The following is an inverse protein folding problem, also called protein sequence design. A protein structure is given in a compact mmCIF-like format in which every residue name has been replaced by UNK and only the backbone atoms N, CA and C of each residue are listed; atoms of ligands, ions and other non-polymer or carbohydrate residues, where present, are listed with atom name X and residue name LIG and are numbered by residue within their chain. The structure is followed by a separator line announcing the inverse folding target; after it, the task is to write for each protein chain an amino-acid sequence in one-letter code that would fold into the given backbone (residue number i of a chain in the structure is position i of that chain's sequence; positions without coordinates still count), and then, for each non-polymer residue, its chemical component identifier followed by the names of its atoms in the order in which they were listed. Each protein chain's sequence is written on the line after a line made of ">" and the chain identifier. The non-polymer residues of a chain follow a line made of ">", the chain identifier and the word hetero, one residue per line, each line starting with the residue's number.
data_IF_114674010342
#
_entry.id   IF_114674010342
#
_cell.length_a   1.000
_cell.length_b   1.000
_cell.length_c   1.000
_cell.angle_alpha   90.00
_cell.angle_beta   90.00
_cell.angle_gamma   90.00
#
_symmetry.space_group_name_H-M   'P 1'
#
loop_
_entity.id
_entity.type
_entity.pdbx_description
1 polymer ?
#
# COMPACT_ATOMS: atom_id res chain seq x y z
N UNK A 1 0.52 -3.76 21.76
CA UNK A 1 -0.82 -2.86 21.30
C UNK A 1 -0.56 -2.02 20.15
N UNK A 2 -1.33 -2.41 19.06
CA UNK A 2 -1.13 -1.72 18.13
C UNK A 2 -2.13 -0.41 18.14
N UNK A 3 -0.97 1.08 17.83
CA UNK A 3 -1.49 2.32 18.05
C UNK A 3 -2.46 2.43 16.75
N UNK A 4 -3.98 3.58 17.44
CA UNK A 4 -4.66 3.98 16.40
C UNK A 4 -4.40 4.22 15.04
N UNK A 5 -4.83 4.11 14.11
CA UNK A 5 -4.82 4.41 12.31
C UNK A 5 -5.50 5.92 12.32
N UNK A 6 -4.83 6.76 11.94
CA UNK A 6 -5.69 8.31 11.45
C UNK A 6 -4.79 8.78 10.19
N UNK A 7 -5.71 9.12 9.73
CA UNK A 7 -5.96 9.55 8.00
C UNK A 7 -5.65 10.83 8.15
N UNK A 8 -5.29 11.22 7.20
CA UNK A 8 -4.40 12.66 7.55
C UNK A 8 -5.94 13.35 6.27
N UNK A 9 -5.82 14.64 6.75
CA UNK A 9 -6.51 15.40 6.09
C UNK A 9 -6.45 15.39 4.28
N UNK A 10 -7.39 16.00 3.56
CA UNK A 10 -7.17 16.68 2.27
C UNK A 10 -5.93 17.58 1.70
N UNK A 11 -6.08 18.73 2.47
CA UNK A 11 -5.39 19.55 3.02
C UNK A 11 -3.96 19.01 3.03
N UNK A 12 -3.21 18.21 4.40
CA UNK A 12 -2.48 17.62 4.20
C UNK A 12 -1.90 16.90 3.48
N UNK A 13 -2.61 15.74 2.69
CA UNK A 13 -2.31 15.32 1.45
C UNK A 13 -1.80 16.27 0.43
N UNK A 14 -2.22 17.11 0.10
CA UNK A 14 -2.12 17.86 -1.16
C UNK A 14 -0.98 18.62 -0.76
N UNK A 15 -0.69 19.27 0.21
CA UNK A 15 0.99 19.58 0.05
C UNK A 15 2.39 18.57 0.46
N UNK A 16 1.72 17.24 0.84
CA UNK A 16 2.32 16.23 0.77
C UNK A 16 2.59 15.51 -0.79
N UNK A 17 1.58 15.67 -1.69
CA UNK A 17 1.99 15.49 -2.20
C UNK A 17 2.45 16.06 -3.56
N UNK A 18 2.29 18.27 -3.31
CA UNK A 18 3.17 18.78 -4.08
C UNK A 18 4.57 18.90 -3.84
N UNK A 19 4.72 19.46 -2.57
CA UNK A 19 5.98 19.14 -2.12
C UNK A 19 6.74 17.65 -2.75
N UNK A 20 6.20 16.74 -2.72
CA UNK A 20 6.64 15.16 -3.48
C UNK A 20 6.50 15.20 -5.26
N UNK A 21 5.86 15.84 -5.43
CA UNK A 21 6.41 16.35 -6.80
C UNK A 21 7.36 17.21 -6.95
N UNK A 22 7.59 17.77 -6.69
CA UNK A 22 9.02 18.19 -6.79
C UNK A 22 10.33 17.89 -6.17
N UNK A 23 10.40 17.36 -4.97
CA UNK A 23 11.28 16.68 -4.89
C UNK A 23 10.74 15.24 -4.03
N UNK A 24 11.62 14.18 -4.39
CA UNK A 24 11.19 12.48 -3.92
C UNK A 24 11.87 12.26 -2.60
N UNK A 25 12.59 12.97 -2.33
CA UNK A 25 13.39 12.69 -0.63
C UNK A 25 13.71 13.87 -0.18
N UNK A 26 13.44 13.94 1.08
CA UNK A 26 13.43 15.31 2.20
C UNK A 26 15.14 15.07 2.81
N UNK A 27 15.42 15.80 3.09
CA UNK A 27 16.76 16.15 3.80
C UNK A 27 15.74 15.86 5.24
N UNK A 28 16.99 16.51 6.33
CA UNK A 28 16.20 16.23 8.09
C UNK A 28 15.46 18.29 8.04
N UNK A 29 16.34 18.86 7.83
CA UNK A 29 15.46 20.38 8.14
C UNK A 29 14.45 20.90 7.07
N UNK A 30 14.13 20.34 5.76
CA UNK A 30 13.14 20.53 4.54
C UNK A 30 12.06 19.76 5.47
N UNK A 31 12.20 18.63 6.09
CA UNK A 31 11.20 17.57 6.73
C UNK A 31 10.23 18.73 8.14
N UNK A 32 11.50 18.49 8.90
CA UNK A 32 10.95 19.76 9.69
C UNK A 32 10.24 20.89 9.22
N UNK A 33 10.21 21.83 8.37
CA UNK A 33 9.78 22.66 8.06
C UNK A 33 8.46 22.19 7.16
N UNK A 34 8.30 21.60 6.83
CA UNK A 34 7.00 20.90 5.54
C UNK A 34 5.60 20.18 6.87
N UNK A 35 6.68 19.52 7.94
CA UNK A 35 6.00 19.18 9.25
C UNK A 35 5.15 20.11 9.71
N UNK A 36 5.98 20.91 10.43
CA UNK A 36 5.80 22.26 11.34
C UNK A 36 4.09 23.00 10.23
N UNK A 37 4.40 23.25 8.73
CA UNK A 37 3.79 23.95 8.13
C UNK A 37 2.59 23.42 7.89
N UNK A 38 2.30 21.90 7.96
CA UNK A 38 1.08 21.09 7.66
C UNK A 38 0.42 20.27 8.97
N UNK A 39 1.31 20.73 10.17
CA UNK A 39 0.61 20.53 11.73
C UNK A 39 0.69 18.58 11.82
N UNK A 40 2.08 18.52 11.09
CA UNK A 40 2.24 16.74 10.94
C UNK A 40 3.43 16.87 12.42
N UNK A 41 3.90 15.83 12.77
CA UNK A 41 5.24 15.30 12.95
C UNK A 41 6.48 15.31 11.93
N UNK A 42 7.84 15.32 11.46
CA UNK A 42 8.94 15.14 10.58
C UNK A 42 8.93 13.17 10.50
N UNK A 43 8.42 13.06 11.83
CA UNK A 43 8.48 11.10 11.55
C UNK A 43 6.94 10.95 10.48
N UNK A 44 6.10 11.50 10.85
CA UNK A 44 4.93 11.32 9.96
C UNK A 44 5.47 11.81 8.35
N UNK A 45 5.52 12.66 8.17
CA UNK A 45 6.42 13.26 6.97
C UNK A 45 7.29 11.87 6.25
N UNK A 46 8.45 11.43 7.18
CA UNK A 46 9.03 10.62 6.40
C UNK A 46 8.42 9.50 6.30
N UNK A 47 7.78 8.90 6.77
CA UNK A 47 7.23 7.31 6.65
C UNK A 47 6.23 7.49 5.41
N UNK A 48 5.18 8.87 5.35
CA UNK A 48 4.49 9.14 4.47
C UNK A 48 5.07 9.32 2.79
N UNK A 49 6.62 9.68 2.89
CA UNK A 49 7.68 9.99 1.85
C UNK A 49 7.75 8.72 1.82
N UNK A 50 8.18 7.75 2.74
CA UNK A 50 9.05 6.08 2.39
C UNK A 50 7.77 5.63 1.39
N UNK A 51 5.96 5.32 2.38
CA UNK A 51 5.14 5.04 1.75
C UNK A 51 5.20 5.60 0.22
N UNK A 52 5.21 6.75 -0.09
CA UNK A 52 4.97 7.07 -1.43
C UNK A 52 5.87 6.29 -2.54
N UNK A 53 7.17 6.76 -2.39
CA UNK A 53 8.30 6.05 -2.88
C UNK A 53 7.79 4.64 -3.29
N UNK A 54 7.81 3.98 -2.41
CA UNK A 54 7.10 2.76 -2.35
C UNK A 54 5.98 1.87 -3.40
N UNK A 55 4.96 2.96 -3.34
CA UNK A 55 4.02 2.98 -4.21
C UNK A 55 3.98 3.29 -5.56
N UNK A 56 4.71 3.85 -5.75
CA UNK A 56 5.33 4.26 -7.19
C UNK A 56 6.07 3.17 -7.52
N UNK A 57 7.28 3.12 -6.85
CA UNK A 57 7.69 1.57 -7.49
C UNK A 57 7.12 -0.29 -7.40
N UNK A 58 6.26 0.41 -6.53
CA UNK A 58 4.80 -1.27 -6.78
C UNK A 58 4.06 -1.25 -8.11
N UNK A 59 3.81 0.12 -8.47
CA UNK A 59 2.97 0.48 -9.51
C UNK A 59 3.66 -0.46 -10.82
N UNK A 60 5.09 0.15 -10.51
CA UNK A 60 6.03 -0.06 -11.92
C UNK A 60 5.99 -1.79 -12.40
N UNK A 61 6.09 -2.07 -10.72
CA UNK A 61 6.02 -3.91 -10.94
C UNK A 61 5.13 -4.38 -11.56
N UNK A 62 3.68 -3.83 -11.06
CA UNK A 62 2.79 -4.55 -11.36
C UNK A 62 2.27 -4.46 -12.99
N UNK A 63 2.24 -3.48 -13.62
CA UNK A 63 2.41 -2.53 -15.03
C UNK A 63 2.88 -3.99 -15.50
N UNK A 64 4.63 -3.88 -15.52
CA UNK A 64 5.39 -4.93 -15.99
C UNK A 64 5.07 -6.51 -15.74
N UNK A 65 4.40 -6.96 -14.89
CA UNK A 65 4.02 -8.45 -14.55
C UNK A 65 2.96 -8.28 -15.36
N UNK A 66 1.86 -7.35 -15.64
CA UNK A 66 0.52 -7.54 -16.42
C UNK A 66 1.07 -7.51 -18.16
N UNK A 67 1.62 -7.19 -18.30
CA UNK A 67 2.73 -7.26 -19.81
C UNK A 67 2.86 -8.45 -20.50
N UNK A 68 3.64 -8.97 -19.20
CA UNK A 68 4.46 -10.39 -19.43
C UNK A 68 3.00 -11.12 -19.42
N UNK A 69 2.37 -11.29 -18.51
CA UNK A 69 0.61 -12.32 -19.11
C UNK A 69 0.01 -11.78 -19.93
N UNK A 70 0.28 -10.73 -20.83
CA UNK A 70 -0.44 -10.41 -22.01
C UNK A 70 0.61 -11.13 -23.25
N UNK A 71 1.08 -11.27 -23.15
CA UNK A 71 2.61 -11.52 -24.39
C UNK A 71 2.55 -13.49 -24.41
N UNK A 72 2.12 -14.24 -23.23
CA UNK A 72 1.60 -15.62 -23.55
C UNK A 72 0.72 -16.06 -23.82
N UNK A 73 -0.27 -15.29 -23.83
CA UNK A 73 -1.86 -15.82 -24.19
C UNK A 73 -2.35 -14.99 -25.46
N UNK A 74 -1.37 -15.19 -26.48
CA UNK A 74 -1.63 -14.97 -28.20
C UNK A 74 -2.73 -16.00 -28.81
N UNK A 75 -3.59 -16.38 -28.26
CA UNK A 75 -4.36 -17.55 -28.71
C UNK A 75 -5.78 -17.49 -27.82
N UNK A 76 -6.69 -17.32 -28.10
CA UNK A 76 -7.95 -17.76 -27.70
C UNK A 76 -8.82 -16.71 -26.68
N UNK A 77 -9.16 -15.98 -27.79
CA UNK A 77 -10.24 -15.02 -27.20
C UNK A 77 -11.81 -15.86 -26.22
N UNK A 78 -11.75 -15.35 -24.83
CA UNK A 78 -13.54 -15.68 -24.54
C UNK A 78 -13.81 -15.87 -22.90
N UNK A 79 -14.61 -15.11 -21.97
CA UNK A 79 -14.91 -14.78 -21.42
C UNK A 79 -14.51 -13.94 -20.45
N UNK A 80 -14.76 -12.53 -19.92
CA UNK A 80 -13.99 -12.32 -18.77
C UNK A 80 -15.08 -12.71 -17.97
N UNK A 81 -14.09 -13.67 -17.03
CA UNK A 81 -14.85 -13.62 -15.58
C UNK A 81 -13.91 -13.01 -14.24
N UNK A 82 -14.55 -12.12 -13.22
CA UNK A 82 -13.79 -12.10 -12.13
C UNK A 82 -13.07 -13.30 -11.31
N UNK A 83 -11.79 -12.99 -11.18
CA UNK A 83 -10.49 -14.08 -11.25
C UNK A 83 -11.11 -14.56 -9.83
N UNK A 84 -11.88 -15.04 -9.27
CA UNK A 84 -12.24 -15.47 -7.68
C UNK A 84 -10.52 -16.41 -7.35
N UNK A 85 -10.07 -15.75 -6.54
CA UNK A 85 -9.02 -16.27 -5.75
C UNK A 85 -9.39 -17.82 -4.88
N UNK A 86 -8.92 -18.44 -5.11
CA UNK A 86 -9.01 -19.86 -4.60
C UNK A 86 -8.31 -19.67 -3.14
N UNK A 87 -8.92 -19.69 -2.03
CA UNK A 87 -8.36 -19.88 -0.57
C UNK A 87 -8.17 -20.69 -0.44
N UNK A 88 -6.76 -21.36 -0.26
CA UNK A 88 -6.77 -22.95 0.41
C UNK A 88 -7.26 -23.10 1.86
N UNK A 89 -8.55 -23.59 2.30
CA UNK A 89 -9.11 -23.63 3.55
C UNK A 89 -8.20 -24.65 4.15
N UNK A 90 -6.96 -24.53 5.43
CA UNK A 90 -6.69 -25.05 5.86
C UNK A 90 -8.11 -25.78 6.79
N UNK A 91 -8.76 -27.10 6.59
CA UNK A 91 -8.73 -27.93 7.38
C UNK A 91 -7.70 -28.28 8.42
N UNK A 92 -8.64 -28.03 9.61
CA UNK A 92 -7.52 -28.36 10.85
C UNK A 92 -8.84 -29.29 11.36
N UNK A 93 -7.68 -30.34 11.42
CA UNK A 93 -8.72 -31.94 11.39
C UNK A 93 -9.75 -32.28 13.15
N UNK A 94 -10.28 -32.41 12.85
CA UNK A 94 -11.20 -32.51 14.02
C UNK A 94 -10.76 -33.10 15.25
N UNK A 95 -11.27 -32.65 16.28
CA UNK A 95 -11.09 -33.14 17.83
C UNK A 95 -12.06 -32.53 18.64
N UNK A 96 -12.73 -32.98 19.35
CA UNK A 96 -13.99 -32.13 20.79
C UNK A 96 -13.03 -32.59 21.45
N UNK A 97 -12.40 -31.54 22.28
CA UNK A 97 -12.02 -31.75 23.97
C UNK A 97 -13.43 -32.19 24.32
N UNK A 98 -14.27 -32.53 24.83
CA UNK A 98 -15.53 -32.36 25.88
C UNK A 98 -14.78 -32.27 27.38
N UNK A 99 -15.56 -30.95 27.60
CA UNK A 99 -15.46 -30.62 29.34
C UNK A 99 -16.40 -31.31 29.77
N UNK A 100 -15.90 -32.18 31.27
CA UNK A 100 -16.91 -32.91 32.02
C UNK A 100 -16.04 -32.94 33.69
N UNK A 101 -16.75 -32.08 34.05
CA UNK A 101 -16.29 -32.04 35.57
C UNK A 101 -14.95 -31.53 36.52
#
# INVERSE_FOLDING_TARGET
>A
RRKRRVLFSQAQVYELERRFKQQKYLSAPEREHLASMIHLTPTQVKIWFQNHRYKMKRQAKDKAAQQQMQQENGSCQQQQSPRRVAVPVLVKDGKPCQAGS
#
